data_IF_855337016720
#
_entry.id   IF_855337016720
#
_cell.length_a   1.000
_cell.length_b   1.000
_cell.length_c   1.000
_cell.angle_alpha   90.00
_cell.angle_beta   90.00
_cell.angle_gamma   90.00
#
_symmetry.space_group_name_H-M   'P 1'
#
loop_
_entity.id
_entity.type
_entity.pdbx_description
1 polymer ?
#
# COMPACT_ATOMS: atom_id res chain seq x y z
N UNK A 1 -6.91 -19.42 5.92
CA UNK A 1 -7.30 -18.82 4.68
C UNK A 1 -7.22 -16.63 4.47
N UNK A 2 -6.75 -16.56 3.48
CA UNK A 2 -6.67 -14.54 3.26
C UNK A 2 -7.81 -14.80 2.14
N UNK A 3 -8.98 -14.01 3.07
CA UNK A 3 -10.14 -13.86 2.06
C UNK A 3 -10.13 -12.59 1.45
N UNK A 4 -10.50 -12.58 0.26
CA UNK A 4 -10.26 -10.98 -0.62
C UNK A 4 -11.66 -10.38 0.25
N UNK A 5 -10.64 -9.10 0.39
CA UNK A 5 -11.62 -7.47 0.27
C UNK A 5 -12.81 -7.31 -0.12
N UNK A 6 -12.95 -7.77 -1.31
CA UNK A 6 -14.30 -7.43 -2.25
C UNK A 6 -15.31 -8.18 -1.08
N UNK A 7 -15.02 -8.98 -0.43
CA UNK A 7 -15.94 -10.34 0.37
C UNK A 7 -16.90 -9.13 1.16
N UNK A 8 -16.16 -8.15 1.95
CA UNK A 8 -17.14 -6.97 2.62
C UNK A 8 -18.34 -6.69 2.16
N UNK A 9 -17.99 -6.19 0.95
CA UNK A 9 -19.55 -5.94 0.06
C UNK A 9 -19.99 -6.99 -0.90
N UNK A 10 -19.92 -8.13 -0.72
CA UNK A 10 -20.16 -9.30 -1.61
C UNK A 10 -21.82 -9.73 -1.04
N UNK A 11 -22.77 -10.06 -2.25
CA UNK A 11 -24.03 -10.41 -1.80
C UNK A 11 -23.91 -11.56 -2.24
N UNK A 12 -24.64 -12.99 -1.64
CA UNK A 12 -25.23 -14.13 -2.63
C UNK A 12 -26.39 -13.78 -3.56
N UNK A 13 -25.96 -14.35 -4.39
CA UNK A 13 -27.06 -14.13 -5.69
C UNK A 13 -28.08 -15.61 -5.68
N UNK A 14 -27.02 -16.59 -5.45
CA UNK A 14 -27.86 -17.95 -5.12
C UNK A 14 -26.90 -18.87 -4.38
N UNK A 15 -27.27 -19.73 -3.82
CA UNK A 15 -26.58 -21.03 -2.78
C UNK A 15 -27.34 -21.89 -2.85
N UNK A 16 -26.41 -23.16 -2.94
CA UNK A 16 -26.83 -24.31 -2.35
C UNK A 16 -26.66 -24.57 -0.73
N UNK A 17 -27.40 -25.08 0.09
CA UNK A 17 -27.32 -25.47 1.24
C UNK A 17 -26.19 -24.09 2.30
N UNK A 18 -27.18 -23.01 1.76
CA UNK A 18 -26.48 -21.58 2.80
C UNK A 18 -25.08 -21.80 2.74
N UNK A 19 -24.15 -22.34 1.52
CA UNK A 19 -22.91 -22.53 1.69
C UNK A 19 -22.28 -20.64 1.58
N UNK A 20 -22.92 -20.20 0.78
CA UNK A 20 -22.51 -18.81 0.46
C UNK A 20 -22.81 -17.73 1.67
N UNK A 21 -23.80 -17.84 2.22
CA UNK A 21 -24.10 -17.37 3.58
C UNK A 21 -23.33 -17.41 5.01
N UNK A 22 -22.63 -18.87 4.84
CA UNK A 22 -21.36 -19.29 5.46
C UNK A 22 -20.43 -18.07 5.75
N UNK A 23 -20.06 -18.80 4.41
CA UNK A 23 -18.57 -17.64 3.85
C UNK A 23 -18.29 -16.13 3.86
N UNK A 24 -20.03 -15.43 3.88
CA UNK A 24 -20.28 -13.72 3.84
C UNK A 24 -20.20 -13.45 5.78
N UNK A 25 -20.39 -14.56 6.54
CA UNK A 25 -20.76 -14.56 8.06
C UNK A 25 -19.24 -14.33 8.47
N UNK A 26 -18.32 -15.45 7.71
CA UNK A 26 -16.78 -15.53 8.33
C UNK A 26 -16.12 -14.03 7.93
N UNK A 27 -16.41 -14.07 6.47
CA UNK A 27 -15.95 -12.24 6.21
C UNK A 27 -16.16 -11.49 6.64
N UNK A 28 -17.48 -11.24 7.04
CA UNK A 28 -17.97 -10.09 8.24
C UNK A 28 -17.08 -10.12 9.48
N UNK A 29 -17.38 -11.26 10.43
CA UNK A 29 -16.55 -11.20 11.38
C UNK A 29 -15.19 -11.18 11.56
N UNK A 30 -14.39 -11.45 10.31
CA UNK A 30 -12.78 -11.06 10.06
C UNK A 30 -12.77 -9.51 9.53
N UNK A 31 -13.75 -9.12 9.04
CA UNK A 31 -13.20 -7.52 8.66
C UNK A 31 -13.95 -6.89 9.78
N UNK A 32 -14.36 -7.39 11.08
CA UNK A 32 -14.52 -6.90 12.18
C UNK A 32 -13.34 -6.70 13.08
N UNK A 33 -12.88 -7.50 12.76
CA UNK A 33 -11.33 -8.05 13.91
C UNK A 33 -10.20 -7.21 13.15
N UNK A 34 -10.15 -6.61 11.74
CA UNK A 34 -9.15 -6.20 11.35
C UNK A 34 -8.19 -6.54 10.46
N UNK A 35 -6.96 -6.21 9.48
CA UNK A 35 -6.41 -7.52 9.19
C UNK A 35 -5.06 -7.51 10.32
N UNK A 36 -4.28 -8.70 10.08
CA UNK A 36 -3.28 -9.24 11.09
C UNK A 36 -2.57 -8.57 11.37
N UNK A 37 -1.90 -7.89 12.22
CA UNK A 37 -0.77 -6.88 12.70
C UNK A 37 0.21 -7.67 11.86
N UNK A 38 1.33 -7.04 11.25
CA UNK A 38 2.75 -7.75 10.91
C UNK A 38 3.70 -7.59 12.07
N UNK A 39 4.40 -8.70 11.94
CA UNK A 39 5.51 -8.95 12.24
C UNK A 39 7.05 -8.39 12.36
N UNK A 40 7.87 -7.48 12.88
CA UNK A 40 8.54 -7.16 12.61
C UNK A 40 9.79 -7.32 11.09
N UNK A 41 9.91 -8.17 10.89
CA UNK A 41 10.53 -8.68 9.58
C UNK A 41 9.71 -8.64 8.07
N UNK A 42 8.33 -8.64 8.79
CA UNK A 42 7.55 -8.36 7.17
C UNK A 42 6.69 -6.38 6.75
N UNK A 43 7.54 -6.06 8.31
CA UNK A 43 7.36 -4.62 8.24
C UNK A 43 8.76 -4.06 7.77
N UNK A 44 9.91 -4.96 7.95
CA UNK A 44 11.62 -4.49 6.98
C UNK A 44 10.99 -5.05 5.37
N UNK A 45 10.20 -5.76 5.36
CA UNK A 45 10.14 -6.37 3.97
C UNK A 45 9.67 -5.34 3.03
N UNK A 46 8.28 -5.06 3.73
CA UNK A 46 7.56 -3.89 3.25
C UNK A 46 8.28 -2.20 3.14
N UNK A 47 8.61 -2.32 3.77
CA UNK A 47 9.99 -1.01 3.38
C UNK A 47 11.19 -1.09 2.23
N UNK A 48 11.26 -2.37 2.24
CA UNK A 48 12.72 -2.78 0.98
C UNK A 48 12.12 -2.68 0.06
N UNK A 49 10.67 -3.68 0.28
CA UNK A 49 10.28 -3.66 -1.48
C UNK A 49 9.87 -2.18 -2.01
N UNK A 50 9.29 -1.62 -1.25
CA UNK A 50 9.03 0.07 -1.85
C UNK A 50 10.76 0.72 -2.15
N UNK A 51 11.26 0.77 -0.89
CA UNK A 51 13.02 1.31 -1.37
C UNK A 51 13.14 0.73 -2.59
N UNK A 52 13.43 -0.63 -3.18
CA UNK A 52 13.61 -1.15 -4.48
C UNK A 52 12.96 -0.71 -5.33
N UNK A 53 12.45 -0.20 -5.50
CA UNK A 53 11.23 0.14 -6.77
C UNK A 53 11.59 1.71 -6.72
N UNK A 54 12.02 2.39 -5.45
CA UNK A 54 12.32 3.95 -5.93
C UNK A 54 13.84 4.14 -6.05
N UNK A 55 14.42 3.28 -5.51
CA UNK A 55 16.09 3.28 -5.99
C UNK A 55 16.01 2.93 -7.43
N UNK A 56 15.14 1.71 -8.23
CA UNK A 56 15.01 1.34 -9.54
C UNK A 56 14.96 2.50 -10.42
N UNK A 57 14.13 3.10 -9.89
CA UNK A 57 13.41 4.65 -10.62
C UNK A 57 14.24 5.45 -10.86
N UNK A 58 15.51 5.98 -9.82
CA UNK A 58 16.40 6.62 -9.80
C UNK A 58 17.84 5.87 -11.19
N UNK A 59 17.93 4.42 -10.78
CA UNK A 59 18.99 4.03 -11.40
C UNK A 59 18.49 4.35 -13.00
N UNK A 60 17.15 4.34 -13.40
CA UNK A 60 16.74 4.87 -14.84
C UNK A 60 16.33 5.76 -14.91
N UNK A 61 17.12 7.05 -14.38
CA UNK A 61 16.48 8.55 -14.84
C UNK A 61 16.69 8.96 -16.13
N UNK A 62 17.72 8.29 -16.80
CA UNK A 62 18.15 8.86 -18.48
C UNK A 62 16.80 8.35 -19.06
N UNK A 63 16.52 7.66 -18.40
CA UNK A 63 15.15 7.09 -19.41
C UNK A 63 14.10 7.46 -19.10
N UNK A 64 13.16 8.75 -19.05
CA UNK A 64 11.97 8.94 -18.50
C UNK A 64 10.73 8.12 -18.33
N UNK A 65 10.64 7.60 -19.11
CA UNK A 65 9.43 6.75 -18.97
C UNK A 65 9.54 5.21 -18.98
N UNK A 66 10.84 4.64 -18.27
CA UNK A 66 10.83 3.67 -17.23
C UNK A 66 10.85 4.16 -15.98
N UNK A 67 11.65 5.00 -15.65
CA UNK A 67 11.58 5.56 -14.27
C UNK A 67 10.52 6.21 -14.07
N UNK A 68 9.61 6.61 -15.18
CA UNK A 68 8.17 6.79 -14.42
C UNK A 68 7.36 6.02 -14.35
N UNK A 69 7.17 5.04 -15.13
CA UNK A 69 6.69 3.74 -14.56
C UNK A 69 7.00 2.64 -13.32
N UNK A 70 8.42 3.20 -13.35
CA UNK A 70 9.21 2.36 -11.88
C UNK A 70 8.34 2.72 -10.44
N UNK A 71 8.40 4.20 -11.01
CA UNK A 71 8.06 5.05 -9.69
C UNK A 71 6.36 4.96 -9.90
N UNK A 72 5.63 4.47 -10.52
CA UNK A 72 4.30 4.13 -10.51
C UNK A 72 4.31 3.27 -9.42
N UNK A 73 4.92 2.37 -9.57
CA UNK A 73 5.14 0.92 -8.94
C UNK A 73 5.50 0.85 -7.35
N UNK A 74 6.17 1.58 -7.15
CA UNK A 74 6.48 2.67 -5.74
C UNK A 74 5.72 3.12 -5.55
N UNK A 75 5.03 4.35 -5.83
CA UNK A 75 3.75 4.75 -5.11
C UNK A 75 2.39 3.69 -4.55
N UNK A 76 2.28 2.35 -5.55
CA UNK A 76 1.28 1.59 -5.46
C UNK A 76 1.83 1.17 -4.36
N UNK A 77 3.16 0.48 -3.72
CA UNK A 77 3.72 -0.22 -2.66
C UNK A 77 3.50 0.33 -1.14
N UNK A 78 4.00 2.02 -1.48
CA UNK A 78 3.70 3.09 -0.42
C UNK A 78 2.07 3.17 0.06
N UNK A 79 1.13 2.95 -0.72
CA UNK A 79 -0.14 3.09 -0.68
C UNK A 79 -0.40 1.71 0.23
N UNK A 80 -0.12 0.39 -0.44
CA UNK A 80 -0.31 -0.62 0.13
C UNK A 80 0.19 -0.86 1.16
N UNK A 81 1.78 -0.26 1.45
CA UNK A 81 2.50 -0.51 2.40
C UNK A 81 1.54 0.48 3.80
N UNK A 82 1.07 1.51 3.68
CA UNK A 82 0.40 2.60 4.62
C UNK A 82 -0.85 1.24 5.05
N UNK A 83 -1.95 0.83 4.29
CA UNK A 83 -2.84 -0.04 4.38
C UNK A 83 -2.58 -1.16 5.59
N UNK A 84 -1.62 -2.33 5.04
CA UNK A 84 -0.67 -2.81 6.21
C UNK A 84 -0.13 -2.30 7.20
N UNK A 85 0.41 -1.37 7.11
CA UNK A 85 1.44 -1.41 8.66
C UNK A 85 0.72 -0.55 9.81
N UNK A 86 -0.93 -0.24 9.39
CA UNK A 86 -1.94 0.65 10.17
C UNK A 86 -3.11 -0.47 10.15
N UNK A 87 -2.67 -1.95 10.22
CA UNK A 87 -4.00 -2.84 10.09
C UNK A 87 -5.08 -2.67 9.32
N UNK A 88 -5.28 -1.70 8.21
CA UNK A 88 -6.58 -1.70 7.33
C UNK A 88 -6.68 -2.50 6.59
N UNK A 89 -8.06 -2.48 6.05
CA UNK A 89 -8.40 -3.55 4.68
C UNK A 89 -7.86 -2.60 3.59
N UNK A 90 -7.27 -3.06 2.30
CA UNK A 90 -7.11 -2.40 1.56
C UNK A 90 -9.06 -2.10 0.93
N UNK A 91 -9.34 -0.77 0.65
CA UNK A 91 -10.65 0.05 -0.07
C UNK A 91 -10.15 -0.34 -1.56
N UNK A 92 -11.78 -0.14 -2.13
CA UNK A 92 -11.96 0.24 -3.22
C UNK A 92 -10.47 1.06 -3.88
N UNK A 93 -10.30 0.84 -5.18
CA UNK A 93 -9.03 2.54 -5.70
C UNK A 93 -9.66 3.36 -5.80
N UNK A 94 -10.51 4.02 -5.72
CA UNK A 94 -11.69 4.75 -5.36
C UNK A 94 -11.27 5.97 -4.76
N UNK A 95 -11.34 4.76 -3.48
CA UNK A 95 -11.47 5.41 -2.23
C UNK A 95 -10.33 4.75 -1.08
N UNK A 96 -9.02 4.58 -1.93
CA UNK A 96 -8.04 4.33 -1.42
C UNK A 96 -7.21 5.68 -0.93
N UNK A 97 -6.91 6.25 -1.83
CA UNK A 97 -5.94 7.65 -1.38
C UNK A 97 -6.69 9.15 -0.45
N UNK A 98 -8.26 8.40 -0.61
CA UNK A 98 -9.32 9.49 0.23
C UNK A 98 -8.75 9.14 1.56
N UNK A 99 -9.56 7.86 1.51
CA UNK A 99 -8.98 7.54 3.05
C UNK A 99 -7.71 7.79 3.72
N UNK A 100 -6.55 7.25 2.80
CA UNK A 100 -5.33 7.34 3.21
C UNK A 100 -5.04 8.84 4.05
N UNK A 101 -5.36 9.77 2.54
CA UNK A 101 -5.78 10.97 3.23
C UNK A 101 -5.77 11.94 4.73
N UNK A 102 -7.07 10.86 4.85
CA UNK A 102 -7.97 11.02 6.14
C UNK A 102 -7.38 10.75 7.29
N UNK A 103 -6.44 10.10 7.53
CA UNK A 103 -5.79 9.35 8.25
C UNK A 103 -4.59 9.45 8.26
N UNK A 104 -3.48 10.26 7.89
CA UNK A 104 -2.73 10.52 7.81
C UNK A 104 -1.95 11.61 6.06
N UNK A 105 -2.61 13.20 7.07
CA UNK A 105 -2.95 14.38 6.02
C UNK A 105 -1.60 14.59 5.19
N UNK A 106 -0.63 14.33 5.98
CA UNK A 106 0.90 14.61 5.72
C UNK A 106 1.10 13.56 4.48
N UNK A 107 1.15 12.38 4.58
CA UNK A 107 1.24 11.43 3.90
C UNK A 107 0.62 11.57 2.23
N UNK A 108 -0.61 12.01 2.68
CA UNK A 108 -2.30 12.08 1.57
C UNK A 108 -1.31 13.54 0.80
N UNK A 109 -1.13 14.34 1.43
CA UNK A 109 -0.34 15.81 0.80
C UNK A 109 0.94 15.49 0.23
N UNK A 110 1.97 14.32 0.44
CA UNK A 110 2.89 13.84 -0.35
C UNK A 110 2.63 13.12 -1.81
N UNK A 111 1.52 12.34 -1.29
CA UNK A 111 1.41 11.64 -2.50
C UNK A 111 0.36 12.00 -3.81
N UNK A 112 -0.41 12.93 -3.33
CA UNK A 112 -0.66 14.42 -4.31
C UNK A 112 0.16 14.49 -5.01
N UNK A 113 1.54 15.54 -4.27
CA UNK A 113 2.19 16.16 -5.13
C UNK A 113 3.01 15.67 -6.20
N UNK A 114 3.47 14.33 -5.32
CA UNK A 114 4.22 13.00 -6.37
C UNK A 114 3.19 12.85 -7.62
N UNK A 115 1.87 12.51 -7.36
CA UNK A 115 1.33 12.00 -8.59
C UNK A 115 1.21 13.01 -9.51
N UNK A 116 1.11 14.72 -9.30
CA UNK A 116 1.16 15.86 -10.21
C UNK A 116 2.16 16.35 -10.30
N UNK A 117 3.28 16.23 -10.11
CA UNK A 117 4.60 16.98 -10.36
C UNK A 117 4.70 16.47 -11.91
N UNK A 118 5.55 17.46 -12.41
CA UNK A 118 5.85 17.73 -13.76
C UNK A 118 6.87 16.87 -14.08
N UNK A 119 7.85 16.92 -13.25
CA UNK A 119 9.18 16.79 -13.68
C UNK A 119 9.45 15.67 -12.84
N UNK A 120 10.15 14.39 -13.37
CA UNK A 120 11.06 13.23 -12.73
C UNK A 120 11.74 13.48 -11.66
N UNK A 121 12.55 14.53 -11.38
CA UNK A 121 13.55 15.01 -10.07
C UNK A 121 12.77 15.43 -8.68
N UNK A 122 11.38 16.20 -9.12
CA UNK A 122 10.71 16.51 -7.93
C UNK A 122 9.64 15.38 -7.34
N UNK A 123 9.12 14.27 -8.70
CA UNK A 123 9.00 12.88 -8.20
C UNK A 123 9.79 12.13 -7.37
N UNK A 124 10.93 11.84 -7.47
CA UNK A 124 11.55 11.33 -7.08
C UNK A 124 12.16 12.08 -5.66
N UNK A 125 12.52 13.37 -5.24
CA UNK A 125 12.59 13.79 -3.99
C UNK A 125 11.34 13.50 -3.09
N UNK A 126 10.05 13.78 -3.77
CA UNK A 126 8.77 13.46 -3.23
C UNK A 126 8.70 11.94 -2.68
N UNK A 127 9.24 11.24 -3.59
CA UNK A 127 9.76 9.77 -3.34
C UNK A 127 9.87 9.48 -1.98
N UNK A 128 11.22 9.79 -2.15
CA UNK A 128 12.05 9.85 -0.18
C UNK A 128 11.43 10.17 0.42
N UNK A 129 10.43 11.53 0.97
CA UNK A 129 10.16 11.96 1.64
C UNK A 129 8.52 10.91 2.15
N UNK A 130 8.07 10.50 0.83
CA UNK A 130 7.13 9.45 1.21
C UNK A 130 7.51 8.33 2.32
N UNK A 131 8.84 7.80 1.78
CA UNK A 131 9.29 6.90 2.09
C UNK A 131 9.90 7.24 3.78
N UNK A 132 10.85 7.96 4.04
CA UNK A 132 10.99 8.81 5.35
C UNK A 132 9.49 8.74 6.30
N UNK A 133 8.39 9.37 6.13
CA UNK A 133 7.52 9.50 6.43
C UNK A 133 6.31 7.88 7.08
N UNK A 134 6.62 7.29 5.72
CA UNK A 134 6.24 6.11 6.31
C UNK A 134 6.70 4.86 7.09
N UNK A 135 8.07 4.78 6.84
CA UNK A 135 8.64 3.88 6.82
C UNK A 135 9.74 4.60 8.71
N UNK A 136 9.52 5.89 8.66
CA UNK A 136 9.97 6.05 10.21
C UNK A 136 10.61 5.59 11.65
N UNK A 137 9.65 4.97 11.85
CA UNK A 137 9.25 3.64 12.91
C UNK A 137 9.94 2.21 12.21
N UNK A 138 10.09 1.94 11.01
CA UNK A 138 10.49 0.59 10.80
C UNK A 138 12.04 0.24 10.56
N UNK A 139 12.94 -0.37 11.39
CA UNK A 139 14.50 -0.27 11.42
C UNK A 139 14.60 -0.23 9.95
N UNK A 140 15.90 -0.09 9.04
CA UNK A 140 16.71 -0.61 8.23
C UNK A 140 16.89 -2.20 8.24
N UNK A 141 16.65 -2.94 6.95
CA UNK A 141 17.48 -4.29 6.97
C UNK A 141 18.89 -4.36 7.63
N UNK A 142 19.74 -5.67 8.58
CA UNK A 142 20.79 -5.88 8.84
C UNK A 142 21.41 -6.10 7.35
N UNK A 143 22.17 -5.00 7.29
CA UNK A 143 23.37 -5.00 5.97
C UNK A 143 24.33 -6.46 6.84
N UNK A 144 24.10 -7.70 5.34
CA UNK A 144 25.46 -8.59 5.83
C UNK A 144 26.26 -8.42 4.85
N UNK A 145 27.71 -7.93 5.45
CA UNK A 145 28.69 -7.37 4.92
C UNK A 145 29.20 -8.82 4.53
#
# INVERSE_FOLDING_TARGET
>A
MRLPATLRKARVLFEFEAAGSHYLEQAQNRFRQGTPSLTLHEKIRLRSDALHWLGKAEDHREQPGMAQYLFSIYLDECINAFYYLRGFWLPSAKESLRFLGQRDPTLGDLLQQALVAPELPLRLELGWRIAEHLFKEIPSPARID
#
